data_IF_603507158631
#
_entry.id   IF_603507158631
#
_cell.length_a   1.000
_cell.length_b   1.000
_cell.length_c   1.000
_cell.angle_alpha   90.00
_cell.angle_beta   90.00
_cell.angle_gamma   90.00
#
_symmetry.space_group_name_H-M   'P 1'
#
loop_
_entity.id
_entity.type
_entity.pdbx_description
1 polymer ?
#
# COMPACT_ATOMS: atom_id res chain seq x y z
N UNK A 1 -1.16 -55.46 -18.83
CA UNK A 1 0.17 -55.26 -19.55
C UNK A 1 -0.21 -54.24 -20.69
N UNK A 2 0.46 -53.03 -20.26
CA UNK A 2 0.02 -51.97 -21.18
C UNK A 2 1.70 -51.09 -21.00
N UNK A 3 1.77 -50.71 -21.86
CA UNK A 3 2.80 -50.01 -22.91
C UNK A 3 3.90 -48.95 -22.30
N UNK A 4 5.23 -48.61 -22.52
CA UNK A 4 5.73 -47.91 -22.13
C UNK A 4 5.59 -46.62 -23.35
N UNK A 5 5.23 -45.47 -22.40
CA UNK A 5 4.88 -44.16 -22.84
C UNK A 5 5.90 -43.16 -22.28
N UNK A 6 6.91 -42.95 -23.01
CA UNK A 6 8.31 -42.39 -22.18
C UNK A 6 7.95 -41.06 -21.08
N UNK A 7 8.41 -41.30 -20.18
CA UNK A 7 8.92 -39.91 -19.17
C UNK A 7 10.24 -39.30 -19.92
N UNK A 8 9.95 -38.13 -19.64
CA UNK A 8 11.16 -37.17 -20.17
C UNK A 8 11.64 -37.01 -19.16
N UNK A 9 13.12 -38.06 -18.91
CA UNK A 9 14.26 -38.33 -17.81
C UNK A 9 14.95 -37.11 -18.33
N UNK A 10 14.79 -35.75 -17.15
CA UNK A 10 15.69 -34.77 -17.66
C UNK A 10 14.94 -33.34 -16.45
N UNK A 11 14.69 -33.69 -15.47
CA UNK A 11 14.62 -32.70 -14.33
C UNK A 11 15.15 -33.02 -13.14
N UNK A 12 16.15 -33.56 -12.50
CA UNK A 12 16.58 -33.88 -11.34
C UNK A 12 18.16 -33.93 -10.82
N UNK A 13 18.67 -32.74 -11.50
CA UNK A 13 19.96 -32.17 -11.46
C UNK A 13 19.91 -30.47 -10.88
N UNK A 14 18.72 -29.97 -11.64
CA UNK A 14 18.37 -28.34 -11.20
C UNK A 14 16.43 -28.03 -10.40
N UNK A 15 16.24 -29.05 -9.63
CA UNK A 15 14.48 -28.86 -9.18
C UNK A 15 14.18 -27.99 -8.74
N UNK A 16 14.91 -27.86 -7.36
CA UNK A 16 14.21 -26.37 -6.96
C UNK A 16 14.75 -25.12 -7.58
N UNK A 17 15.42 -24.98 -8.35
CA UNK A 17 16.11 -23.33 -8.26
C UNK A 17 14.34 -23.05 -10.37
N UNK A 18 14.21 -24.54 -10.47
CA UNK A 18 13.26 -24.52 -11.75
C UNK A 18 11.92 -23.98 -11.15
N UNK A 19 11.72 -24.81 -10.40
CA UNK A 19 10.39 -24.35 -9.48
C UNK A 19 10.06 -23.20 -8.77
N UNK A 20 11.19 -22.54 -7.70
CA UNK A 20 11.43 -20.98 -7.79
C UNK A 20 11.35 -20.36 -8.68
N UNK A 21 11.39 -20.23 -9.84
CA UNK A 21 11.21 -19.37 -10.92
C UNK A 21 9.43 -19.72 -11.12
N UNK A 22 9.45 -20.93 -11.66
CA UNK A 22 8.25 -21.34 -11.97
C UNK A 22 7.13 -20.69 -11.17
N UNK A 23 7.31 -20.92 -9.81
CA UNK A 23 6.28 -20.18 -8.64
C UNK A 23 6.14 -18.80 -9.04
N UNK A 24 7.11 -18.28 -9.19
CA UNK A 24 7.53 -16.69 -9.11
C UNK A 24 6.59 -15.86 -10.41
N UNK A 25 6.86 -16.57 -11.32
CA UNK A 25 6.16 -16.51 -12.69
C UNK A 25 4.62 -16.54 -12.15
N UNK A 26 4.11 -17.63 -11.49
CA UNK A 26 2.81 -17.77 -11.54
C UNK A 26 2.53 -16.31 -10.18
N UNK A 27 3.26 -15.70 -9.98
CA UNK A 27 2.71 -14.70 -8.83
C UNK A 27 2.89 -15.48 -7.36
N UNK A 28 3.81 -16.09 -6.83
CA UNK A 28 3.83 -16.93 -5.99
C UNK A 28 5.16 -15.75 -5.01
N UNK A 29 5.45 -14.86 -5.67
CA UNK A 29 6.86 -14.52 -5.19
C UNK A 29 7.37 -14.30 -3.69
N UNK A 30 6.12 -14.04 -3.42
CA UNK A 30 6.02 -13.77 -1.60
C UNK A 30 6.31 -14.88 -0.86
N UNK A 31 5.66 -15.77 -1.46
CA UNK A 31 5.69 -17.61 -0.95
C UNK A 31 7.38 -17.62 -1.14
N UNK A 32 7.88 -17.41 -2.88
CA UNK A 32 8.85 -17.77 -2.78
C UNK A 32 9.91 -17.14 -1.63
N UNK A 33 10.18 -15.75 -2.05
CA UNK A 33 10.60 -15.20 -0.57
C UNK A 33 10.95 -16.07 1.03
N UNK A 34 9.95 -16.25 1.41
CA UNK A 34 9.68 -17.30 2.70
C UNK A 34 10.47 -18.24 2.18
N UNK A 35 10.18 -18.90 1.15
CA UNK A 35 10.98 -20.29 1.62
C UNK A 35 12.50 -20.10 1.26
N UNK A 36 12.48 -19.41 0.39
CA UNK A 36 14.47 -19.17 0.24
C UNK A 36 14.85 -18.59 1.58
N UNK A 37 14.37 -17.44 2.64
CA UNK A 37 14.59 -17.38 3.69
C UNK A 37 14.80 -18.89 4.96
N UNK A 38 14.22 -19.74 5.18
CA UNK A 38 13.73 -21.25 5.27
C UNK A 38 15.00 -22.11 4.49
N UNK A 39 16.21 -21.54 3.81
CA UNK A 39 17.27 -22.27 3.03
C UNK A 39 16.52 -23.37 1.83
N UNK A 40 15.41 -23.15 1.52
CA UNK A 40 15.14 -23.74 0.21
C UNK A 40 16.01 -23.72 -0.98
N UNK A 41 16.76 -23.35 -0.91
CA UNK A 41 17.79 -23.76 -2.41
C UNK A 41 18.45 -24.39 -2.29
N UNK A 42 19.00 -25.32 -3.51
CA UNK A 42 19.81 -26.52 -3.62
C UNK A 42 21.35 -26.17 -3.26
N UNK A 43 21.60 -24.41 -3.90
CA UNK A 43 23.27 -23.69 -3.82
C UNK A 43 23.06 -22.57 -3.57
N UNK A 44 24.37 -21.92 -2.95
CA UNK A 44 24.50 -20.53 -3.50
C UNK A 44 24.88 -20.49 -4.77
N UNK A 45 24.88 -21.25 -5.28
CA UNK A 45 24.95 -20.74 -7.16
C UNK A 45 23.68 -20.35 -7.22
N UNK A 46 22.82 -21.66 -7.21
CA UNK A 46 21.33 -21.40 -7.52
C UNK A 46 21.04 -20.19 -7.27
N UNK A 47 20.90 -19.85 -5.79
CA UNK A 47 20.43 -18.79 -5.40
C UNK A 47 21.25 -16.86 -6.15
N UNK A 48 22.16 -17.33 -6.40
CA UNK A 48 23.19 -16.21 -7.66
C UNK A 48 22.01 -15.97 -8.65
N UNK A 49 22.11 -17.59 -9.67
CA UNK A 49 21.07 -17.23 -10.65
C UNK A 49 19.85 -17.07 -10.45
N UNK A 50 19.39 -17.46 -9.76
CA UNK A 50 17.79 -17.14 -9.41
C UNK A 50 17.77 -15.61 -9.12
N UNK A 51 18.59 -14.46 -8.20
CA UNK A 51 18.66 -13.75 -8.35
C UNK A 51 18.83 -12.55 -9.25
N UNK A 52 19.92 -13.25 -10.21
CA UNK A 52 20.13 -12.78 -11.76
C UNK A 52 19.14 -12.61 -12.61
N UNK A 53 18.46 -13.68 -12.56
CA UNK A 53 17.06 -13.84 -13.14
C UNK A 53 16.20 -12.66 -12.48
N UNK A 54 15.56 -12.89 -11.49
CA UNK A 54 14.79 -12.08 -10.87
C UNK A 54 15.09 -10.50 -11.33
N UNK A 55 16.21 -10.40 -11.80
CA UNK A 55 16.57 -9.11 -12.08
C UNK A 55 16.38 -8.82 -13.36
N UNK A 56 16.36 -9.59 -14.46
CA UNK A 56 16.01 -9.33 -15.49
C UNK A 56 14.20 -9.52 -15.84
N UNK A 57 13.72 -10.49 -14.63
CA UNK A 57 12.37 -10.75 -14.83
C UNK A 57 11.67 -9.24 -14.59
N UNK A 58 12.38 -8.76 -13.63
CA UNK A 58 11.31 -8.23 -13.02
C UNK A 58 10.93 -8.28 -11.64
N UNK A 59 11.39 -9.58 -10.96
CA UNK A 59 10.78 -10.04 -9.96
C UNK A 59 11.39 -9.22 -8.45
N UNK A 60 10.85 -7.93 -8.14
CA UNK A 60 10.90 -7.38 -6.65
C UNK A 60 11.57 -8.16 -5.99
N UNK A 61 9.67 -8.84 -5.64
CA UNK A 61 9.87 -9.38 -4.23
C UNK A 61 11.34 -10.34 -3.91
N UNK A 62 11.44 -10.99 -4.97
CA UNK A 62 12.64 -12.13 -4.55
C UNK A 62 13.90 -11.96 -4.13
N UNK A 63 13.94 -10.50 -4.97
CA UNK A 63 15.68 -9.46 -4.18
C UNK A 63 15.27 -8.57 -2.96
N UNK A 64 14.27 -8.39 -2.56
CA UNK A 64 14.21 -7.40 -1.59
C UNK A 64 14.20 -8.45 -0.20
N UNK A 65 15.23 -8.42 0.45
CA UNK A 65 16.20 -8.17 1.85
C UNK A 65 17.07 -9.16 1.33
N UNK A 66 17.60 -9.34 0.13
CA UNK A 66 18.60 -10.46 -0.39
C UNK A 66 19.91 -9.75 -1.13
N UNK A 67 20.53 -9.55 -0.49
CA UNK A 67 21.85 -8.89 -1.32
C UNK A 67 22.84 -9.28 -0.43
N UNK A 68 23.58 -9.67 -1.48
CA UNK A 68 25.19 -9.92 -1.30
C UNK A 68 26.27 -9.25 -2.10
N UNK A 69 27.58 -8.88 -1.93
CA UNK A 69 28.72 -8.01 -2.62
C UNK A 69 28.51 -8.71 -4.04
N UNK A 70 28.31 -9.96 -4.25
CA UNK A 70 28.95 -10.51 -5.58
C UNK A 70 27.49 -10.32 -6.29
N UNK A 71 25.91 -10.17 -5.64
CA UNK A 71 25.47 -10.34 -7.16
C UNK A 71 24.83 -9.04 -7.31
N UNK A 72 25.00 -7.82 -6.04
CA UNK A 72 23.96 -6.52 -6.25
C UNK A 72 24.64 -5.76 -7.25
N UNK A 73 25.59 -5.61 -7.81
CA UNK A 73 26.00 -4.92 -8.94
C UNK A 73 25.68 -6.06 -10.05
N UNK A 74 25.64 -7.30 -10.46
CA UNK A 74 25.12 -7.68 -11.59
C UNK A 74 23.63 -7.33 -12.18
N UNK A 75 22.99 -7.53 -10.72
CA UNK A 75 21.31 -7.09 -10.77
C UNK A 75 21.19 -5.74 -11.49
N UNK A 76 21.94 -4.82 -10.74
CA UNK A 76 21.79 -3.23 -10.99
C UNK A 76 21.83 -3.21 -12.58
N UNK A 77 22.83 -3.63 -13.13
CA UNK A 77 23.42 -3.79 -14.90
C UNK A 77 22.00 -4.44 -15.32
N UNK A 78 21.93 -5.28 -15.02
CA UNK A 78 20.72 -6.05 -15.65
C UNK A 78 19.70 -5.33 -15.86
N UNK A 79 18.85 -4.99 -13.73
CA UNK A 79 17.73 -4.63 -14.18
C UNK A 79 17.63 -2.90 -14.83
N UNK A 80 18.64 -2.06 -14.65
CA UNK A 80 18.93 -0.87 -15.67
C UNK A 80 18.68 -0.67 -16.72
N UNK A 81 19.18 -2.33 -18.06
CA UNK A 81 18.90 -3.19 -18.93
C UNK A 81 17.99 -2.43 -19.55
N UNK A 82 16.74 -2.41 -18.70
CA UNK A 82 15.34 -2.08 -19.04
C UNK A 82 14.77 -1.09 -18.78
N UNK A 83 15.66 -0.34 -18.17
CA UNK A 83 15.09 0.93 -18.16
C UNK A 83 15.37 1.92 -19.49
N UNK A 84 13.91 2.74 -19.59
CA UNK A 84 13.79 3.49 -21.02
C UNK A 84 12.93 2.11 -21.94
N UNK A 85 12.98 0.57 -21.78
CA UNK A 85 12.36 0.10 -22.83
C UNK A 85 11.36 -0.46 -22.78
N UNK A 86 10.63 -0.71 -24.11
CA UNK A 86 9.07 -0.74 -24.12
C UNK A 86 9.20 -2.02 -23.38
N UNK A 87 8.58 -3.01 -22.54
CA UNK A 87 8.68 -4.58 -22.04
C UNK A 87 8.18 -4.77 -22.90
N UNK A 88 6.70 -4.50 -23.91
CA UNK A 88 6.29 -5.34 -24.89
C UNK A 88 7.07 -5.91 -25.93
N UNK A 89 7.48 -4.58 -26.54
CA UNK A 89 8.83 -4.10 -28.04
C UNK A 89 9.71 -5.27 -27.60
N UNK A 90 10.61 -5.32 -26.39
CA UNK A 90 11.45 -6.00 -25.68
C UNK A 90 11.30 -7.33 -25.89
N UNK A 91 10.00 -7.79 -25.28
CA UNK A 91 9.44 -9.55 -25.59
C UNK A 91 9.98 -9.83 -26.60
N UNK A 92 8.98 -9.29 -27.56
CA UNK A 92 8.99 -9.60 -28.67
C UNK A 92 10.26 -10.04 -29.51
N UNK A 93 11.25 -8.67 -29.18
CA UNK A 93 12.75 -8.97 -29.90
C UNK A 93 13.23 -9.86 -29.19
N UNK A 94 13.19 -10.79 -28.18
CA UNK A 94 13.64 -11.77 -27.48
C UNK A 94 13.42 -12.80 -27.54
N UNK A 95 11.35 -13.03 -27.91
CA UNK A 95 10.98 -14.08 -28.71
C UNK A 95 11.42 -14.63 -29.94
N UNK A 96 11.89 -13.60 -30.51
CA UNK A 96 11.83 -13.73 -32.29
C UNK A 96 10.85 -13.26 -33.04
N UNK A 97 9.70 -13.01 -32.47
CA UNK A 97 8.05 -13.09 -33.46
C UNK A 97 7.58 -11.87 -32.92
N UNK A 98 7.38 -10.76 -33.76
CA UNK A 98 6.85 -9.10 -33.96
C UNK A 98 5.72 -9.59 -33.89
N UNK A 99 4.62 -10.26 -34.23
CA UNK A 99 3.57 -10.69 -34.13
C UNK A 99 2.94 -11.52 -33.22
N UNK A 100 3.96 -12.11 -32.19
CA UNK A 100 3.19 -12.56 -30.34
C UNK A 100 1.79 -11.67 -29.86
N UNK A 101 0.92 -12.36 -29.47
CA UNK A 101 -0.25 -11.92 -28.92
C UNK A 101 0.58 -11.37 -27.52
N UNK A 102 -0.25 -10.51 -27.17
CA UNK A 102 0.29 -9.85 -25.33
C UNK A 102 -0.69 -10.13 -24.72
N UNK A 103 -0.51 -10.17 -23.20
CA UNK A 103 -1.17 -10.51 -22.57
C UNK A 103 -0.41 -9.63 -21.37
N UNK A 104 -1.38 -8.69 -20.32
CA UNK A 104 -0.93 -7.97 -19.38
C UNK A 104 -2.11 -8.22 -18.02
N UNK A 105 -1.43 -8.30 -16.93
CA UNK A 105 -1.84 -8.87 -15.90
C UNK A 105 -1.33 -8.15 -14.28
N UNK A 106 -2.07 -7.67 -13.80
CA UNK A 106 -1.83 -6.92 -12.34
C UNK A 106 -1.50 -7.94 -11.73
N UNK A 107 -0.24 -8.11 -11.20
CA UNK A 107 0.34 -9.39 -9.70
C UNK A 107 0.78 -8.41 -8.80
N UNK A 108 -0.15 -8.94 -7.67
CA UNK A 108 0.81 -8.20 -6.07
C UNK A 108 2.20 -8.82 -5.70
N UNK A 109 2.83 -7.85 -5.16
CA UNK A 109 4.83 -7.63 -5.92
C UNK A 109 5.14 -8.03 -3.78
N UNK A 110 4.03 -7.42 -3.03
CA UNK A 110 4.41 -7.22 -1.27
C UNK A 110 2.92 -6.80 -1.31
N UNK A 111 2.71 -6.52 0.20
CA UNK A 111 2.15 -6.09 0.82
C UNK A 111 1.93 -4.77 0.64
N UNK A 112 2.38 -4.32 0.12
CA UNK A 112 2.36 -2.39 -0.46
C UNK A 112 2.72 -1.88 -1.93
N UNK A 113 2.53 -3.23 -3.01
CA UNK A 113 2.63 -3.06 -4.42
C UNK A 113 2.34 -3.82 -5.51
N UNK A 114 1.58 -3.48 -6.60
CA UNK A 114 1.51 -4.17 -7.69
C UNK A 114 2.60 -3.82 -8.60
N UNK A 115 2.31 -4.86 -9.29
CA UNK A 115 3.43 -4.48 -11.23
C UNK A 115 2.66 -5.25 -11.84
N UNK A 116 2.46 -4.85 -13.11
CA UNK A 116 2.28 -5.73 -14.56
C UNK A 116 2.91 -6.42 -14.88
N UNK A 117 2.41 -8.01 -15.02
CA UNK A 117 3.34 -9.08 -15.92
C UNK A 117 2.55 -9.01 -17.15
N UNK A 118 3.83 -8.92 -18.23
CA UNK A 118 3.46 -8.61 -19.60
C UNK A 118 3.81 -9.99 -19.91
N UNK A 119 2.87 -10.69 -20.83
CA UNK A 119 3.48 -11.94 -21.27
C UNK A 119 3.19 -11.64 -23.15
N UNK A 120 4.36 -12.13 -23.22
CA UNK A 120 4.07 -12.06 -25.06
C UNK A 120 4.22 -13.70 -25.24
N UNK A 121 3.20 -14.31 -26.42
CA UNK A 121 2.89 -15.38 -27.22
C UNK A 121 3.19 -15.54 -28.54
N UNK A 122 4.17 -16.78 -29.15
CA UNK A 122 3.72 -16.44 -30.29
C UNK A 122 2.67 -17.63 -30.81
N UNK A 123 2.78 -17.80 -32.23
CA UNK A 123 1.69 -18.79 -32.89
C UNK A 123 1.95 -20.25 -32.47
N UNK A 124 3.58 -20.28 -32.14
CA UNK A 124 3.91 -21.76 -31.77
C UNK A 124 3.96 -22.25 -30.56
N UNK A 125 3.14 -20.91 -29.70
CA UNK A 125 2.73 -21.38 -28.04
C UNK A 125 3.77 -20.81 -27.22
N UNK A 126 5.24 -20.60 -27.83
CA UNK A 126 6.40 -19.88 -26.89
C UNK A 126 6.12 -18.49 -26.29
N UNK A 127 6.40 -18.42 -25.24
CA UNK A 127 6.32 -17.51 -24.06
C UNK A 127 7.39 -16.95 -24.07
N UNK A 128 6.81 -15.74 -23.48
CA UNK A 128 7.85 -15.36 -22.58
C UNK A 128 7.59 -13.98 -21.92
N UNK A 129 7.47 -13.78 -20.69
CA UNK A 129 7.37 -12.48 -19.70
C UNK A 129 8.36 -11.83 -18.74
N UNK A 130 7.78 -10.79 -18.17
CA UNK A 130 8.62 -10.07 -17.50
C UNK A 130 7.68 -9.27 -16.42
N UNK A 131 7.82 -9.05 -15.49
CA UNK A 131 6.89 -8.05 -14.27
C UNK A 131 7.75 -6.34 -14.90
N UNK A 132 7.20 -5.60 -14.63
CA UNK A 132 7.63 -4.09 -15.17
C UNK A 132 7.96 -3.36 -13.99
N UNK A 133 8.64 -4.01 -12.66
CA UNK A 133 9.10 -3.68 -11.72
C UNK A 133 10.45 -3.19 -11.55
N UNK A 134 11.22 -3.46 -12.46
CA UNK A 134 12.92 -2.89 -12.67
C UNK A 134 13.09 -1.52 -12.09
N UNK A 135 12.25 -0.65 -12.06
CA UNK A 135 12.71 0.56 -11.36
C UNK A 135 12.64 1.01 -9.92
N UNK A 136 11.97 -0.33 -9.72
CA UNK A 136 11.51 -0.69 -8.22
C UNK A 136 12.88 -1.09 -7.28
N UNK A 137 13.42 -2.21 -8.44
CA UNK A 137 14.76 -2.94 -8.36
C UNK A 137 15.91 -2.14 -8.28
N UNK A 138 16.22 -1.23 -9.72
CA UNK A 138 16.91 -0.07 -9.29
C UNK A 138 17.45 0.82 -8.23
N UNK A 139 15.84 1.62 -7.87
CA UNK A 139 15.69 2.62 -6.99
C UNK A 139 16.70 1.83 -5.53
N UNK A 140 15.97 0.32 -5.50
CA UNK A 140 16.49 -0.41 -3.90
C UNK A 140 17.76 -0.54 -3.96
N UNK A 141 18.38 -0.91 -4.81
CA UNK A 141 19.82 -1.94 -4.88
C UNK A 141 20.46 -0.45 -5.29
N UNK A 142 20.32 0.71 -5.53
CA UNK A 142 21.02 1.89 -6.04
C UNK A 142 21.19 2.73 -4.24
N UNK A 143 20.30 2.28 -3.67
CA UNK A 143 20.01 3.35 -2.05
C UNK A 143 21.12 2.12 -1.35
N UNK A 144 20.97 1.10 -1.55
CA UNK A 144 21.78 0.07 -0.51
C UNK A 144 23.38 0.30 -1.18
N UNK A 145 23.41 1.12 -2.15
CA UNK A 145 25.17 0.96 -2.69
C UNK A 145 25.40 2.58 -2.00
N UNK A 146 24.44 3.11 -2.08
CA UNK A 146 24.84 4.85 -1.48
C UNK A 146 25.09 5.21 -2.66
N UNK A 147 24.56 5.04 -3.62
CA UNK A 147 24.40 5.86 -4.90
C UNK A 147 23.51 7.17 -4.74
N UNK A 148 22.04 6.74 -4.13
CA UNK A 148 20.88 7.60 -4.45
C UNK A 148 20.32 8.24 -5.05
N UNK A 149 19.88 7.72 -6.02
CA UNK A 149 18.90 8.78 -7.50
C UNK A 149 18.95 10.05 -6.91
N UNK A 150 18.91 11.26 -7.88
CA UNK A 150 17.81 12.74 -7.48
C UNK A 150 16.46 12.75 -7.08
N UNK A 151 15.80 13.22 -6.35
CA UNK A 151 14.84 13.26 -6.35
C UNK A 151 13.36 13.46 -7.15
N UNK A 152 13.96 14.15 -8.54
CA UNK A 152 13.23 14.52 -9.38
C UNK A 152 13.33 12.89 -10.64
N UNK A 153 14.17 12.85 -9.98
CA UNK A 153 14.78 10.90 -10.87
C UNK A 153 13.41 9.90 -10.40
N UNK A 154 13.36 10.37 -8.84
CA UNK A 154 12.45 9.04 -8.12
C UNK A 154 11.09 9.76 -8.91
N UNK A 155 10.90 10.57 -8.40
CA UNK A 155 9.57 10.99 -9.33
C UNK A 155 9.29 10.59 -10.58
N UNK A 156 10.12 11.08 -11.65
CA UNK A 156 10.24 9.96 -12.46
C UNK A 156 10.13 8.76 -12.93
N UNK A 157 10.48 7.97 -11.77
CA UNK A 157 10.92 6.59 -11.39
C UNK A 157 9.13 6.20 -10.87
N UNK A 158 8.30 6.99 -10.42
CA UNK A 158 7.80 6.80 -9.40
C UNK A 158 6.47 6.76 -10.47
N UNK A 159 6.06 8.12 -11.52
CA UNK A 159 5.64 8.10 -12.57
C UNK A 159 5.33 7.34 -13.78
N UNK A 160 6.35 6.51 -13.72
CA UNK A 160 6.25 4.90 -15.06
C UNK A 160 5.32 5.05 -15.31
N UNK A 161 4.67 3.90 -14.44
CA UNK A 161 3.42 3.11 -14.27
C UNK A 161 2.44 4.18 -14.54
N UNK A 162 2.10 5.64 -13.87
CA UNK A 162 1.14 6.15 -13.00
C UNK A 162 -0.03 5.71 -12.46
N UNK A 163 0.45 4.49 -11.73
CA UNK A 163 -0.48 3.45 -10.89
C UNK A 163 -0.01 3.94 -9.20
N UNK A 164 -0.51 4.51 -8.55
CA UNK A 164 -0.02 5.28 -7.01
C UNK A 164 0.39 3.87 -6.57
N UNK A 165 -0.36 2.42 -7.01
CA UNK A 165 -0.28 1.20 -6.21
C UNK A 165 0.82 0.60 -6.72
N UNK A 166 2.12 1.13 -7.40
CA UNK A 166 2.79 0.33 -8.26
C UNK A 166 3.82 0.76 -7.48
N UNK A 167 4.84 -0.88 -7.19
CA UNK A 167 5.74 -1.42 -6.63
C UNK A 167 6.87 -0.26 -7.01
N UNK A 168 6.77 0.62 -7.96
CA UNK A 168 7.91 1.63 -8.65
C UNK A 168 7.69 3.04 -7.92
N UNK A 169 6.20 3.23 -7.76
CA UNK A 169 5.63 4.32 -6.59
C UNK A 169 6.05 4.46 -5.37
N UNK A 170 5.76 3.18 -5.16
CA UNK A 170 6.16 2.80 -3.33
C UNK A 170 8.05 3.20 -2.91
N UNK A 171 8.87 2.19 -4.42
CA UNK A 171 9.71 2.54 -4.09
C UNK A 171 10.32 3.45 -3.95
N UNK A 172 10.05 4.47 -5.09
CA UNK A 172 10.90 5.67 -4.82
C UNK A 172 9.89 6.54 -4.14
N UNK A 173 8.85 6.63 -3.25
CA UNK A 173 8.79 7.51 -2.10
C UNK A 173 9.48 6.82 -0.75
N UNK A 174 9.94 5.40 -0.29
CA UNK A 174 10.70 5.35 0.32
C UNK A 174 12.49 5.50 -0.01
N UNK A 175 12.65 6.03 -0.97
CA UNK A 175 13.82 6.54 -1.22
C UNK A 175 13.78 7.90 -1.31
N UNK A 176 12.69 8.48 -1.33
CA UNK A 176 12.95 10.43 -0.91
C UNK A 176 12.14 10.32 0.61
N UNK A 177 11.38 9.84 1.01
CA UNK A 177 11.43 9.86 2.59
C UNK A 177 12.18 9.27 3.49
N UNK A 178 13.52 8.32 3.21
CA UNK A 178 14.64 8.16 3.72
C UNK A 178 16.02 8.68 3.78
N UNK A 179 15.68 9.79 3.43
CA UNK A 179 16.83 10.59 3.44
C UNK A 179 17.06 11.26 4.50
N UNK A 180 18.57 11.51 4.65
CA UNK A 180 18.59 12.31 5.95
C UNK A 180 18.52 13.82 5.75
N UNK A 181 18.55 14.53 4.26
CA UNK A 181 18.41 15.58 4.03
C UNK A 181 16.54 15.91 4.35
N UNK A 182 15.94 15.61 5.46
CA UNK A 182 14.72 16.03 5.45
C UNK A 182 14.19 17.52 5.04
N UNK A 183 15.54 18.11 5.23
CA UNK A 183 14.69 19.49 5.16
C UNK A 183 14.78 20.14 3.35
N UNK A 184 16.02 19.57 2.94
CA UNK A 184 16.25 20.32 1.03
C UNK A 184 14.72 18.77 0.60
N UNK A 185 14.81 18.09 0.94
CA UNK A 185 13.63 16.96 0.52
C UNK A 185 12.24 17.94 0.73
N UNK A 186 11.51 18.54 1.73
CA UNK A 186 10.56 19.02 2.08
C UNK A 186 10.49 20.19 1.32
N UNK A 187 11.33 20.95 0.67
CA UNK A 187 11.75 22.23 -0.06
C UNK A 187 11.07 21.66 -1.12
N UNK A 188 11.83 20.68 -1.79
CA UNK A 188 11.26 19.79 -3.09
C UNK A 188 10.36 19.04 -3.21
N UNK A 189 9.25 18.29 -2.29
CA UNK A 189 8.17 18.38 -2.26
C UNK A 189 7.16 19.57 -2.08
N UNK A 190 7.12 20.55 -1.37
CA UNK A 190 6.24 21.83 -1.46
C UNK A 190 6.69 22.69 -3.28
N UNK A 191 7.85 22.54 -3.98
CA UNK A 191 7.82 22.91 -5.06
C UNK A 191 7.05 22.32 -5.84
N UNK A 192 7.19 20.59 -5.81
CA UNK A 192 6.96 19.52 -6.69
C UNK A 192 4.93 20.14 -6.59
N UNK A 193 4.12 20.01 -5.35
CA UNK A 193 3.01 20.02 -4.74
C UNK A 193 2.28 21.83 -6.03
N UNK A 194 3.14 22.26 -6.44
CA UNK A 194 2.44 23.09 -6.99
C UNK A 194 2.52 22.85 -8.78
N UNK A 195 2.86 21.25 -9.09
CA UNK A 195 2.70 21.11 -10.38
C UNK A 195 1.28 21.01 -11.35
N UNK A 196 0.75 21.18 -12.46
CA UNK A 196 -0.51 20.84 -13.26
C UNK A 196 -0.61 19.73 -12.94
N UNK A 197 0.29 19.17 -12.92
CA UNK A 197 -0.11 17.55 -12.80
C UNK A 197 -0.51 16.46 -11.72
N UNK A 198 -1.30 16.26 -11.61
CA UNK A 198 -2.31 15.20 -10.35
C UNK A 198 -1.49 14.42 -9.78
N UNK A 199 -0.61 13.62 -10.51
CA UNK A 199 0.24 12.60 -10.08
C UNK A 199 1.39 13.12 -9.16
N UNK A 200 2.04 13.87 -10.56
CA UNK A 200 3.13 14.66 -9.75
C UNK A 200 2.51 15.19 -8.06
N UNK A 201 1.49 16.08 -7.98
CA UNK A 201 1.16 16.37 -6.55
C UNK A 201 0.74 15.38 -5.53
N UNK A 202 -0.20 14.28 -6.31
CA UNK A 202 -0.08 13.26 -5.64
C UNK A 202 1.49 12.66 -4.81
N UNK A 203 2.31 12.16 -5.63
CA UNK A 203 3.58 11.83 -5.26
C UNK A 203 4.18 12.80 -3.50
N UNK A 204 4.07 13.75 -4.26
CA UNK A 204 4.32 15.46 -3.20
C UNK A 204 4.11 15.58 -2.00
N UNK A 205 2.56 14.93 -2.08
CA UNK A 205 1.75 14.75 -0.70
C UNK A 205 1.66 13.92 -0.26
N UNK A 206 2.31 12.76 -0.78
CA UNK A 206 2.43 11.67 0.40
C UNK A 206 3.86 11.72 0.66
N UNK A 207 4.74 12.43 -0.10
CA UNK A 207 6.24 12.72 0.68
C UNK A 207 6.02 13.28 1.69
N UNK A 208 5.75 14.64 1.49
CA UNK A 208 4.86 15.31 2.91
C UNK A 208 4.66 15.04 4.14
N UNK A 209 3.49 13.95 3.92
CA UNK A 209 2.41 13.22 4.53
C UNK A 209 3.76 11.91 5.43
N UNK A 210 4.31 11.68 4.69
CA UNK A 210 5.53 10.78 5.21
C UNK A 210 6.96 11.18 6.29
N UNK A 211 7.01 12.92 5.98
CA UNK A 211 7.89 13.56 6.79
C UNK A 211 7.35 14.16 7.74
N UNK A 212 6.05 14.46 7.92
CA UNK A 212 5.40 14.60 9.31
C UNK A 212 5.55 13.92 10.08
N UNK A 213 5.54 12.54 10.09
CA UNK A 213 5.65 11.94 11.23
C UNK A 213 6.94 12.11 11.36
N UNK A 214 7.17 12.55 12.35
CA UNK A 214 9.13 12.57 13.08
C UNK A 214 9.39 14.14 13.42
N UNK A 215 10.01 14.62 12.80
CA UNK A 215 10.76 15.94 13.44
C UNK A 215 9.40 17.46 12.37
N UNK A 216 9.23 16.99 11.81
CA UNK A 216 8.24 17.88 10.75
C UNK A 216 9.18 19.12 10.21
N UNK A 217 10.17 18.69 9.41
CA UNK A 217 10.70 19.87 9.15
C UNK A 217 9.95 21.13 8.18
N UNK A 218 10.76 22.28 8.24
CA UNK A 218 10.03 23.56 7.61
C UNK A 218 8.32 23.41 7.85
N UNK A 219 7.86 23.11 9.25
CA UNK A 219 6.75 23.18 9.56
C UNK A 219 5.56 24.07 9.30
N UNK A 220 5.88 25.47 9.46
CA UNK A 220 5.59 27.14 9.24
C UNK A 220 5.03 26.55 8.02
N UNK A 221 6.20 26.68 7.13
CA UNK A 221 6.37 27.02 5.72
C UNK A 221 5.03 25.79 4.92
N UNK A 222 5.64 24.89 5.56
CA UNK A 222 4.40 23.72 4.72
C UNK A 222 2.93 23.71 5.38
N UNK A 223 2.50 24.06 6.27
CA UNK A 223 1.18 24.30 6.98
C UNK A 223 0.70 25.54 6.03
N UNK A 224 1.38 26.65 5.69
CA UNK A 224 0.87 27.62 5.12
C UNK A 224 0.61 27.14 3.51
N UNK A 225 1.44 26.56 3.01
CA UNK A 225 1.21 25.95 1.50
C UNK A 225 0.27 25.05 1.52
N UNK A 226 0.33 23.98 2.52
CA UNK A 226 -1.35 23.11 2.81
C UNK A 226 -2.73 23.65 2.55
N UNK A 227 -2.55 24.77 3.83
CA UNK A 227 -3.98 25.27 3.95
C UNK A 227 -4.46 26.04 2.68
N UNK A 228 -3.47 26.75 1.49
CA UNK A 228 -3.60 27.21 0.29
C UNK A 228 -3.88 25.94 -0.44
N UNK A 229 -3.49 24.57 -0.19
CA UNK A 229 -4.15 24.11 -1.36
C UNK A 229 -5.07 23.50 -0.93
N UNK A 230 -5.39 22.86 0.37
CA UNK A 230 -6.52 22.69 0.70
C UNK A 230 -7.73 23.24 0.05
N UNK A 231 -7.92 24.21 0.11
CA UNK A 231 -8.58 25.30 -0.55
C UNK A 231 -9.08 25.39 -1.99
N UNK A 232 -7.64 25.00 -2.51
CA UNK A 232 -7.78 25.05 -4.31
C UNK A 232 -7.86 23.92 -4.85
N UNK A 233 -7.30 22.53 -4.33
CA UNK A 233 -7.45 21.15 -5.04
C UNK A 233 -8.51 20.97 -5.73
N UNK A 234 -8.72 20.15 -6.59
CA UNK A 234 -10.05 19.84 -7.36
C UNK A 234 -9.95 18.18 -7.03
N UNK A 235 -9.09 17.46 -7.55
CA UNK A 235 -8.62 16.15 -7.07
C UNK A 235 -9.30 15.77 -6.40
N UNK A 236 -10.23 14.65 -5.56
CA UNK A 236 -10.15 14.02 -4.59
C UNK A 236 -9.06 13.12 -3.77
N UNK A 237 -8.74 12.79 -4.70
CA UNK A 237 -7.35 11.61 -4.05
C UNK A 237 -6.31 12.18 -3.72
N UNK A 238 -5.41 13.69 -4.68
CA UNK A 238 -4.76 14.21 -3.82
C UNK A 238 -5.47 15.33 -2.89
N UNK A 239 -6.52 15.86 -2.91
CA UNK A 239 -7.26 16.41 -1.67
C UNK A 239 -7.04 15.22 -0.18
N UNK A 240 -6.98 14.61 -0.34
CA UNK A 240 -7.41 12.93 0.71
C UNK A 240 -6.09 13.36 1.00
N UNK A 241 -4.77 13.21 0.77
CA UNK A 241 -3.45 13.17 1.02
C UNK A 241 -2.98 14.43 1.63
N UNK A 242 -3.43 15.31 1.29
CA UNK A 242 -3.14 16.80 1.93
C UNK A 242 -4.19 16.52 2.71
N UNK A 243 -4.86 16.86 3.11
CA UNK A 243 -5.86 16.64 4.58
C UNK A 243 -4.77 15.70 5.39
N UNK A 244 -4.69 14.20 5.00
CA UNK A 244 -3.52 13.94 6.45
C UNK A 244 -2.38 14.41 6.41
N UNK A 245 -1.65 14.85 5.65
CA UNK A 245 -0.44 15.71 5.54
C UNK A 245 -0.86 16.76 6.40
N UNK A 246 -1.87 17.26 6.29
CA UNK A 246 -1.90 19.04 7.08
C UNK A 246 -2.34 18.17 8.58
N UNK A 247 -3.38 17.36 8.66
CA UNK A 247 -3.33 16.90 10.42
C UNK A 247 -1.81 16.60 11.10
N UNK A 248 -0.97 15.66 10.21
CA UNK A 248 -0.23 15.03 10.83
C UNK A 248 0.81 16.48 11.18
N UNK A 249 1.52 17.29 10.60
CA UNK A 249 1.35 18.60 10.58
C UNK A 249 1.19 19.28 11.37
N UNK A 250 0.01 19.49 12.28
CA UNK A 250 -0.52 19.99 13.21
C UNK A 250 -0.91 19.55 14.31
N UNK A 251 -0.97 20.56 15.50
CA UNK A 251 -1.39 20.15 16.86
C UNK A 251 -2.33 19.12 16.87
N UNK A 252 -2.70 18.57 17.85
CA UNK A 252 -3.95 17.78 18.05
C UNK A 252 -5.22 18.91 17.90
N UNK A 253 -6.22 18.78 17.64
CA UNK A 253 -7.68 19.63 17.89
C UNK A 253 -8.53 19.52 16.96
N UNK A 254 -9.58 20.39 17.41
CA UNK A 254 -10.22 20.26 15.38
C UNK A 254 -9.83 21.49 15.04
N UNK A 255 -9.66 21.06 13.70
CA UNK A 255 -9.11 21.53 12.44
C UNK A 255 -10.05 21.89 11.45
N UNK A 256 -10.37 23.87 11.42
CA UNK A 256 -11.24 23.88 10.68
C UNK A 256 -10.74 24.19 9.39
N UNK A 257 -9.90 23.50 8.45
CA UNK A 257 -9.49 23.61 7.40
C UNK A 257 -9.66 22.59 6.81
N UNK A 258 -9.99 21.24 7.80
CA UNK A 258 -10.58 19.64 8.03
C UNK A 258 -11.59 19.84 7.73
N UNK A 259 -12.40 20.29 8.57
CA UNK A 259 -13.89 20.19 8.74
C UNK A 259 -14.42 21.14 7.33
N UNK A 260 -14.23 21.90 6.98
CA UNK A 260 -14.45 22.78 5.62
C UNK A 260 -14.61 21.41 4.89
N UNK A 261 -13.82 20.70 4.71
CA UNK A 261 -14.53 19.32 3.94
C UNK A 261 -15.63 18.77 4.10
N UNK A 262 -16.25 18.19 5.42
CA UNK A 262 -17.01 16.98 5.59
C UNK A 262 -18.20 17.09 4.93
N UNK A 263 -18.36 18.17 4.16
CA UNK A 263 -19.82 17.60 3.02
C UNK A 263 -19.45 17.58 1.60
N UNK A 264 -17.79 17.31 1.83
CA UNK A 264 -17.49 17.25 0.50
C UNK A 264 -18.75 16.12 -0.86
N UNK A 265 -18.57 16.22 -2.02
CA UNK A 265 -19.42 15.89 -2.83
C UNK A 265 -18.65 14.09 -3.08
N UNK A 266 -17.07 13.89 -3.21
CA UNK A 266 -16.50 12.85 -2.84
C UNK A 266 -16.56 12.18 -1.81
N UNK A 267 -17.11 10.75 -1.27
CA UNK A 267 -17.41 9.99 -0.33
C UNK A 267 -16.12 9.95 0.61
N UNK A 268 -14.73 10.04 -0.24
CA UNK A 268 -13.53 9.45 -0.01
C UNK A 268 -12.77 10.35 0.29
N UNK A 269 -13.46 11.98 0.20
CA UNK A 269 -12.87 13.15 1.15
C UNK A 269 -13.48 13.19 2.25
N UNK A 270 -14.59 12.79 2.75
CA UNK A 270 -15.28 12.83 3.66
C UNK A 270 -15.26 11.72 4.73
N UNK A 271 -14.71 10.51 4.11
CA UNK A 271 -14.18 9.97 4.99
C UNK A 271 -12.75 10.12 5.55
N UNK A 272 -11.97 10.89 4.25
CA UNK A 272 -11.20 11.07 5.58
C UNK A 272 -10.62 12.14 6.43
N UNK A 273 -11.41 12.69 6.29
CA UNK A 273 -12.03 14.13 7.16
C UNK A 273 -12.81 13.23 8.45
N UNK A 274 -13.19 12.08 8.41
CA UNK A 274 -13.87 11.37 9.54
C UNK A 274 -12.49 10.86 10.01
N UNK A 275 -11.86 10.31 9.54
CA UNK A 275 -10.27 9.27 10.24
C UNK A 275 -9.85 10.03 10.81
N UNK A 276 -8.81 11.71 10.36
CA UNK A 276 -8.63 13.07 11.00
C UNK A 276 -9.15 13.71 11.90
N UNK A 277 -10.57 13.43 12.33
CA UNK A 277 -11.44 13.55 13.40
C UNK A 277 -10.87 13.21 14.74
N UNK A 278 -9.98 12.14 14.71
CA UNK A 278 -9.49 11.47 15.88
C UNK A 278 -8.83 12.21 16.46
N UNK A 279 -7.74 13.47 15.77
CA UNK A 279 -7.28 14.65 16.98
C UNK A 279 -7.95 14.91 17.49
N UNK A 280 -9.16 15.68 17.09
CA UNK A 280 -9.48 16.71 17.74
C UNK A 280 -10.63 15.70 19.11
N UNK A 281 -10.71 14.25 19.18
CA UNK A 281 -11.53 13.62 20.19
C UNK A 281 -10.13 13.14 21.15
N UNK A 282 -8.99 13.32 20.72
CA UNK A 282 -7.88 13.70 21.92
C UNK A 282 -7.37 14.73 23.13
N UNK A 283 -8.51 15.65 22.65
CA UNK A 283 -8.21 17.01 23.56
C UNK A 283 -9.61 17.27 23.89
N UNK A 284 -9.17 17.74 25.04
CA UNK A 284 -10.66 18.10 25.92
C UNK A 284 -11.34 19.21 25.56
N UNK A 285 -10.62 20.48 24.73
CA UNK A 285 -11.31 21.45 24.16
C UNK A 285 -11.89 21.27 22.99
N UNK A 286 -12.16 20.29 23.06
CA UNK A 286 -12.54 20.25 20.81
C UNK A 286 -13.15 18.43 21.03
N UNK A 287 -13.52 17.72 22.10
CA UNK A 287 -13.75 16.18 22.04
C UNK A 287 -15.51 16.36 21.80
N UNK A 288 -16.23 17.39 22.51
CA UNK A 288 -17.69 17.40 22.33
C UNK A 288 -17.87 17.78 20.97
N UNK A 289 -17.06 18.86 20.17
CA UNK A 289 -17.46 19.38 18.44
C UNK A 289 -17.41 18.64 17.90
N UNK A 290 -15.76 17.81 17.92
CA UNK A 290 -15.67 16.68 17.43
C UNK A 290 -16.28 15.42 16.91
N UNK A 291 -16.88 15.00 18.38
CA UNK A 291 -18.02 13.68 18.33
C UNK A 291 -19.28 14.12 17.74
N UNK A 292 -19.78 15.14 17.51
CA UNK A 292 -21.06 15.84 16.95
C UNK A 292 -20.92 15.85 15.43
N UNK A 293 -20.04 16.44 15.26
CA UNK A 293 -19.54 16.24 13.53
C UNK A 293 -19.26 14.87 13.02
N UNK A 294 -18.62 13.57 14.06
CA UNK A 294 -18.36 12.70 13.66
C UNK A 294 -19.40 11.77 13.57
N UNK A 295 -20.49 11.80 14.56
CA UNK A 295 -22.14 11.56 14.60
C UNK A 295 -23.12 12.12 13.40
N UNK A 296 -23.00 13.59 12.75
CA UNK A 296 -23.22 13.44 11.89
C UNK A 296 -22.65 12.79 10.69
N UNK A 297 -21.28 12.57 10.45
CA UNK A 297 -20.56 11.87 9.48
C UNK A 297 -21.05 10.10 9.67
N UNK A 298 -21.81 9.73 10.48
CA UNK A 298 -21.78 8.40 11.20
C UNK A 298 -23.50 7.98 10.27
N UNK A 299 -24.19 9.23 10.03
CA UNK A 299 -25.51 9.29 9.05
C UNK A 299 -25.18 9.76 7.85
N UNK A 300 -23.50 9.88 7.18
CA UNK A 300 -23.45 9.95 5.58
C UNK A 300 -24.26 9.15 4.79
N UNK A 301 -24.53 9.18 3.46
CA UNK A 301 -24.85 8.76 2.71
C UNK A 301 -24.00 7.18 2.16
N UNK A 302 -22.61 7.30 2.02
CA UNK A 302 -21.84 6.63 2.18
C UNK A 302 -21.34 5.55 3.07
N UNK A 303 -21.26 4.07 2.97
CA UNK A 303 -21.50 3.19 4.27
C UNK A 303 -20.21 2.95 4.91
N UNK A 304 -18.90 3.62 3.22
CA UNK A 304 -17.52 3.99 4.06
C UNK A 304 -17.28 5.17 5.06
N UNK A 305 -17.57 6.13 4.47
CA UNK A 305 -17.80 6.96 5.30
C UNK A 305 -18.46 6.88 6.65
N UNK A 306 -19.67 6.51 7.13
CA UNK A 306 -20.24 5.69 8.30
C UNK A 306 -19.41 4.61 8.98
N UNK A 307 -18.84 4.04 8.28
CA UNK A 307 -18.08 2.83 9.31
C UNK A 307 -16.72 3.80 10.04
N UNK A 308 -15.77 4.63 8.76
CA UNK A 308 -14.62 5.28 9.34
C UNK A 308 -15.34 6.16 10.25
N UNK A 309 -16.28 6.88 10.58
CA UNK A 309 -17.13 7.94 11.50
C UNK A 309 -17.27 6.97 13.39
N UNK A 310 -18.28 5.63 12.44
CA UNK A 310 -18.20 5.10 13.70
C UNK A 310 -16.93 4.36 14.36
N UNK A 311 -16.26 3.85 13.39
CA UNK A 311 -14.83 3.44 14.29
C UNK A 311 -14.25 4.45 15.15
N UNK A 312 -13.93 5.12 14.57
CA UNK A 312 -13.31 6.51 15.12
C UNK A 312 -13.68 6.75 16.26
N UNK A 313 -15.25 7.12 16.77
CA UNK A 313 -15.65 7.50 17.86
C UNK A 313 -16.05 6.60 18.82
N UNK A 314 -15.79 5.44 18.42
CA UNK A 314 -16.15 4.20 19.49
C UNK A 314 -14.40 3.83 19.73
N UNK A 315 -13.39 3.92 19.17
CA UNK A 315 -11.57 3.61 19.36
C UNK A 315 -11.31 5.09 20.07
N UNK A 316 -11.92 6.38 20.19
CA UNK A 316 -11.17 7.52 21.00
C UNK A 316 -12.48 8.22 21.98
N UNK A 317 -13.60 7.86 21.47
CA UNK A 317 -14.57 8.55 22.36
C UNK A 317 -16.11 7.74 23.31
N UNK A 318 -15.28 6.58 23.40
CA UNK A 318 -16.22 4.97 23.60
C UNK A 318 -17.24 5.39 24.48
N UNK A 319 -16.72 6.27 25.65
CA UNK A 319 -17.65 6.99 26.43
C UNK A 319 -18.39 8.30 26.62
N UNK A 320 -18.32 8.62 25.75
CA UNK A 320 -18.91 9.89 25.11
C UNK A 320 -20.46 9.89 24.83
N UNK A 321 -21.53 10.25 25.53
CA UNK A 321 -22.60 9.83 25.19
C UNK A 321 -23.36 10.40 23.89
N UNK A 322 -22.71 10.45 22.57
CA UNK A 322 -23.04 10.39 21.21
C UNK A 322 -23.36 9.26 20.59
N UNK A 323 -22.05 8.41 21.31
CA UNK A 323 -21.74 7.32 20.92
C UNK A 323 -22.17 6.14 21.16
N UNK A 324 -23.03 6.20 21.94
CA UNK A 324 -24.22 5.29 22.31
C UNK A 324 -25.20 5.58 21.51
N UNK A 325 -25.55 6.82 21.27
CA UNK A 325 -26.35 7.06 20.17
C UNK A 325 -26.58 6.39 18.85
N UNK A 326 -25.01 6.90 18.13
CA UNK A 326 -24.61 6.47 17.07
C UNK A 326 -24.69 4.91 17.00
N UNK A 327 -23.90 4.07 17.91
CA UNK A 327 -24.32 2.64 18.09
C UNK A 327 -25.73 2.05 17.79
N UNK A 328 -26.40 2.80 18.71
CA UNK A 328 -27.68 2.53 18.66
C UNK A 328 -28.34 2.29 17.22
N UNK A 329 -28.24 3.70 16.40
CA UNK A 329 -28.92 4.16 15.16
C UNK A 329 -28.44 3.24 14.13
N UNK A 330 -26.99 2.43 14.38
CA UNK A 330 -26.41 1.97 13.65
C UNK A 330 -26.67 0.07 13.28
N UNK A 331 -27.49 -0.08 14.45
CA UNK A 331 -27.84 -1.44 14.96
C UNK A 331 -27.60 -2.32 13.47
N UNK A 332 -28.72 -2.12 12.79
CA UNK A 332 -29.42 -2.44 11.73
C UNK A 332 -28.62 -1.80 10.34
N UNK A 333 -27.42 -1.15 10.17
CA UNK A 333 -26.78 -0.51 9.26
C UNK A 333 -27.15 -1.81 8.23
N UNK A 334 -27.42 -1.59 7.16
CA UNK A 334 -27.47 -2.85 5.47
C UNK A 334 -26.15 -2.52 4.81
N UNK A 335 -25.29 -1.95 5.42
CA UNK A 335 -24.01 -1.68 4.73
C UNK A 335 -23.12 -2.60 5.44
N UNK A 336 -22.38 -3.77 4.86
CA UNK A 336 -21.78 -4.57 5.08
C UNK A 336 -20.11 -3.94 5.78
N UNK A 337 -19.61 -2.91 5.39
CA UNK A 337 -18.59 -2.14 5.95
C UNK A 337 -18.92 -1.87 7.53
N UNK A 338 -20.06 -1.12 7.38
CA UNK A 338 -20.72 -0.42 9.07
C UNK A 338 -20.97 -1.87 9.94
N UNK A 339 -21.26 -2.82 9.81
CA UNK A 339 -21.43 -3.98 10.38
C UNK A 339 -20.39 -4.18 11.40
N UNK A 340 -19.08 -4.72 11.00
CA UNK A 340 -17.73 -4.89 11.75
C UNK A 340 -17.72 -3.27 12.96
N UNK A 341 -17.94 -2.91 12.99
CA UNK A 341 -18.16 -1.06 13.29
C UNK A 341 -18.91 -1.51 14.78
N UNK A 342 -19.93 -1.88 14.19
CA UNK A 342 -20.88 -1.49 15.16
C UNK A 342 -21.20 -2.40 16.28
N UNK A 343 -20.91 -4.11 15.75
CA UNK A 343 -20.49 -5.11 16.51
C UNK A 343 -19.13 -5.18 16.97
N UNK A 344 -18.08 -4.48 17.12
CA UNK A 344 -16.68 -4.11 17.52
C UNK A 344 -17.52 -3.39 18.82
N UNK A 345 -17.87 -1.90 19.11
CA UNK A 345 -18.65 -1.15 19.66
C UNK A 345 -19.63 -1.74 20.59
N UNK A 346 -20.29 -2.53 20.22
CA UNK A 346 -21.36 -3.31 21.10
C UNK A 346 -20.69 -4.37 21.92
N UNK A 347 -19.90 -5.49 20.81
CA UNK A 347 -18.86 -6.20 22.20
C UNK A 347 -18.13 -5.62 22.97
N UNK A 348 -17.20 -4.63 22.70
CA UNK A 348 -16.72 -3.40 23.56
C UNK A 348 -17.49 -3.05 25.04
N UNK A 349 -19.34 -2.76 24.59
CA UNK A 349 -20.15 -2.60 25.74
C UNK A 349 -20.54 -3.99 25.89
N UNK A 350 -19.85 -5.13 26.31
CA UNK A 350 -20.00 -6.29 26.94
C UNK A 350 -21.47 -6.93 25.96
N UNK A 351 -21.93 -6.86 24.87
CA UNK A 351 -22.64 -7.41 23.88
C UNK A 351 -22.23 -9.02 23.69
N UNK A 352 -22.63 -9.91 24.85
CA UNK A 352 -21.57 -11.37 24.28
C UNK A 352 -22.38 -12.42 22.66
N UNK A 353 -23.21 -11.52 22.53
CA UNK A 353 -24.20 -11.99 20.96
C UNK A 353 -23.30 -11.03 19.73
N UNK A 354 -22.96 -9.90 20.00
CA UNK A 354 -22.06 -9.33 19.25
C UNK A 354 -20.24 -9.78 19.03
N UNK A 355 -19.98 -10.14 20.12
CA UNK A 355 -18.51 -10.97 20.36
C UNK A 355 -19.13 -11.80 19.39
N UNK A 356 -20.14 -13.05 19.74
CA UNK A 356 -19.94 -14.27 18.52
C UNK A 356 -19.96 -13.99 17.48
N UNK A 357 -20.50 -13.43 16.79
CA UNK A 357 -21.21 -12.89 15.39
C UNK A 357 -19.89 -12.07 14.93
N UNK A 358 -18.78 -11.54 15.29
CA UNK A 358 -17.29 -11.01 15.52
C UNK A 358 -16.70 -11.93 14.86
N UNK A 359 -16.52 -13.48 15.93
CA UNK A 359 -15.83 -13.96 15.73
C UNK A 359 -16.32 -15.22 14.66
N UNK A 360 -17.75 -15.16 14.36
CA UNK A 360 -18.05 -15.92 13.00
C UNK A 360 -17.74 -15.44 11.87
N UNK A 361 -17.75 -13.92 11.60
CA UNK A 361 -17.62 -13.10 10.57
C UNK A 361 -15.94 -13.21 10.38
N UNK A 362 -14.88 -13.10 11.20
CA UNK A 362 -13.53 -13.69 11.50
C UNK A 362 -13.52 -15.17 10.88
N UNK A 363 -13.61 -16.09 11.39
CA UNK A 363 -13.31 -17.12 10.77
C UNK A 363 -13.32 -17.45 9.30
N UNK A 364 -14.89 -16.68 8.47
CA UNK A 364 -14.67 -16.66 7.46
C UNK A 364 -13.71 -15.48 6.61
N UNK A 365 -12.88 -14.79 7.66
CA UNK A 365 -11.96 -13.63 6.65
C UNK A 365 -11.03 -14.28 6.34
N UNK A 366 -10.19 -13.53 5.53
CA UNK A 366 -8.18 -13.60 5.61
C UNK A 366 -7.78 -13.63 6.92
N UNK A 367 -6.93 -14.80 6.97
CA UNK A 367 -6.28 -14.44 8.52
C UNK A 367 -5.35 -13.03 8.18
N UNK A 368 -5.47 -12.08 9.79
CA UNK A 368 -4.59 -10.97 9.62
C UNK A 368 -5.64 -9.74 8.93
N UNK A 369 -6.93 -9.80 8.70
CA UNK A 369 -7.39 -9.14 8.13
C UNK A 369 -7.97 -8.00 9.33
N UNK A 370 -8.32 -6.77 8.86
CA UNK A 370 -8.95 -5.87 10.25
C UNK A 370 -10.11 -6.35 10.92
N UNK A 371 -10.81 -7.24 10.23
CA UNK A 371 -12.16 -7.99 10.65
C UNK A 371 -11.73 -9.29 11.65
N UNK A 372 -10.12 -9.89 11.45
CA UNK A 372 -10.26 -10.48 12.39
C UNK A 372 -9.24 -10.12 13.70
N UNK A 373 -8.68 -8.59 13.42
CA UNK A 373 -8.04 -8.05 14.26
C UNK A 373 -9.31 -7.34 15.87
N UNK A 374 -10.40 -7.21 14.97
CA UNK A 374 -11.51 -6.42 15.42
C UNK A 374 -12.16 -7.34 16.62
N UNK A 375 -12.21 -8.90 16.17
CA UNK A 375 -12.86 -10.64 17.03
C UNK A 375 -11.84 -10.65 18.04
N UNK A 376 -10.53 -10.23 17.42
CA UNK A 376 -9.50 -10.83 18.54
C UNK A 376 -9.94 -9.66 19.83
N UNK A 377 -9.96 -8.53 19.60
CA UNK A 377 -9.82 -7.10 20.71
C UNK A 377 -11.21 -7.52 21.24
N UNK A 378 -12.14 -7.98 20.84
CA UNK A 378 -13.94 -7.98 21.18
C UNK A 378 -13.60 -9.49 22.21
N UNK A 379 -12.82 -10.23 21.81
CA UNK A 379 -12.63 -11.11 23.14
C UNK A 379 -11.33 -10.93 24.06
N UNK A 380 -11.08 -10.50 24.43
CA UNK A 380 -10.05 -9.65 24.93
C UNK A 380 -10.79 -8.93 25.79
N UNK A 381 -11.57 -8.09 25.56
CA UNK A 381 -12.89 -7.37 26.19
C UNK A 381 -13.94 -7.83 26.86
N UNK A 382 -14.44 -9.09 26.26
CA UNK A 382 -14.93 -10.03 26.65
C UNK A 382 -14.63 -10.94 28.38
N UNK A 383 -13.32 -11.04 27.85
CA UNK A 383 -12.57 -11.96 29.04
C UNK A 383 -11.97 -11.03 29.97
N UNK A 384 -11.81 -9.48 29.69
CA UNK A 384 -11.81 -8.78 30.74
C UNK A 384 -12.96 -8.13 31.76
N UNK A 385 -13.99 -8.43 31.04
CA UNK A 385 -15.42 -8.19 31.85
C UNK A 385 -15.80 -9.62 32.84
N UNK A 386 -15.13 -10.34 32.52
CA UNK A 386 -15.60 -11.97 33.40
C UNK A 386 -14.42 -11.44 34.86
N UNK A 387 -13.87 -10.47 34.82
CA UNK A 387 -13.01 -10.83 36.12
C UNK A 387 -13.52 -8.90 36.47
#
# INVERSE_FOLDING_TARGET
>A
MEDRSARPAALAVDGNGALLRAATAAGHGTRVRELLANGWSDSARNDTELMLWAADYGAYQVILGRLDQHTTKPMLRIARAWVGLDPVAELKRRLGDPAAEVERQMVSVDFHGNAECVRVTSADRRWRQVQTAHLAIVTYIEELLGIGAPLDELLARALRDGDPDSVNWTQAWHAATNRHDTVATTRWAMGVLLDPDTRTRWFAAEVLHALAVGPAPCRDEVLALLRTRLAAESNADVLTRLITAFAEYHDLGLLPEIVAHAEHPHPVVRRQVAEELCSALMTSASVREGADLLAALAGDRDGRVRASAIRVLCTHAFDHPVTAQVITASRDDPDPQVRPEVLSALARGGDAAACAELARLADEAEPGSQLAMRAYDAEHWALRARH
#
